data_IF_660402184106
#
_entry.id   IF_660402184106
#
_cell.length_a   1.000
_cell.length_b   1.000
_cell.length_c   1.000
_cell.angle_alpha   90.00
_cell.angle_beta   90.00
_cell.angle_gamma   90.00
#
_symmetry.space_group_name_H-M   'P 1'
#
loop_
_entity.id
_entity.type
_entity.pdbx_description
1 polymer ?
#
# COMPACT_ATOMS: atom_id res chain seq x y z
N UNK A 1 4.60 14.59 25.03
CA UNK A 1 4.68 12.95 24.25
C UNK A 1 3.72 12.46 23.53
N UNK A 2 4.42 13.21 21.80
CA UNK A 2 2.68 13.20 21.18
C UNK A 2 2.23 11.36 21.14
N UNK A 3 0.81 11.42 21.48
CA UNK A 3 0.69 9.80 20.95
C UNK A 3 0.46 9.81 19.32
N UNK A 4 1.20 8.84 19.07
CA UNK A 4 1.31 7.91 17.84
C UNK A 4 -0.06 7.54 17.42
N UNK A 5 -0.62 8.04 16.36
CA UNK A 5 -1.91 7.63 15.97
C UNK A 5 -1.79 7.07 14.61
N UNK A 6 -2.45 5.45 14.77
CA UNK A 6 -2.19 4.84 13.58
C UNK A 6 -3.69 4.69 12.98
N UNK A 7 -3.65 4.84 12.01
CA UNK A 7 -4.82 5.16 10.91
C UNK A 7 -4.85 3.69 9.76
N UNK A 8 -5.83 2.89 10.22
CA UNK A 8 -6.11 1.52 9.76
C UNK A 8 -7.02 2.13 7.85
N UNK A 9 -6.71 1.65 6.66
CA UNK A 9 -7.33 2.19 5.52
C UNK A 9 -7.32 0.76 4.72
N UNK A 10 -8.44 0.76 4.26
CA UNK A 10 -8.93 -0.09 3.29
C UNK A 10 -9.01 0.65 2.04
N UNK A 11 -8.50 -0.49 0.62
CA UNK A 11 -8.12 -0.07 -0.78
C UNK A 11 -8.94 -0.99 -1.15
N UNK A 12 -10.26 -0.68 -1.99
CA UNK A 12 -11.05 -1.54 -2.81
C UNK A 12 -10.57 -1.15 -4.65
N UNK A 13 -10.17 -2.00 -4.95
CA UNK A 13 -9.47 -2.06 -6.20
C UNK A 13 -11.16 -2.22 -7.44
N UNK A 14 -11.39 -1.07 -7.68
CA UNK A 14 -12.46 -1.07 -9.01
C UNK A 14 -12.46 -0.88 -10.19
N UNK A 15 -11.03 -1.09 -10.25
CA UNK A 15 -10.24 -1.63 -11.82
C UNK A 15 -9.23 -2.29 -11.69
N UNK A 16 -8.78 -2.83 -12.52
CA UNK A 16 -7.08 -3.54 -12.55
C UNK A 16 -6.06 -2.97 -12.17
N UNK A 17 -5.44 -3.22 -11.38
CA UNK A 17 -4.43 -2.55 -10.87
C UNK A 17 -3.12 -3.27 -10.69
N UNK A 18 -2.21 -2.57 -11.72
CA UNK A 18 -0.37 -2.93 -12.36
C UNK A 18 -0.08 -2.36 -11.19
N UNK A 19 1.27 -2.69 -10.10
CA UNK A 19 2.08 -2.02 -9.46
C UNK A 19 3.27 -2.84 -9.85
N UNK A 20 3.76 -2.20 -10.45
CA UNK A 20 5.40 -2.70 -10.96
C UNK A 20 5.99 -3.35 -9.97
N UNK A 21 6.29 -4.93 -10.66
CA UNK A 21 7.18 -5.97 -9.81
C UNK A 21 8.56 -5.75 -10.39
N UNK A 22 8.99 -6.52 -9.68
CA UNK A 22 10.74 -6.89 -10.69
C UNK A 22 10.34 -7.61 -11.73
N UNK A 23 11.08 -7.54 -12.73
CA UNK A 23 11.22 -8.66 -13.95
C UNK A 23 11.44 -9.75 -13.67
N UNK A 24 10.72 -10.63 -13.71
CA UNK A 24 11.20 -12.05 -13.85
C UNK A 24 11.40 -12.71 -15.44
N UNK A 25 11.25 -13.66 -15.34
CA UNK A 25 12.35 -14.43 -16.89
C UNK A 25 10.57 -14.06 -17.76
N UNK A 26 11.42 -14.21 -18.98
CA UNK A 26 10.62 -14.01 -20.54
C UNK A 26 9.87 -12.93 -20.56
N UNK A 27 10.17 -11.65 -20.31
CA UNK A 27 9.62 -10.40 -21.38
C UNK A 27 7.83 -10.48 -20.77
N UNK A 28 7.95 -10.82 -19.50
CA UNK A 28 6.33 -10.44 -18.39
C UNK A 28 6.86 -9.58 -17.68
N UNK A 29 5.81 -8.18 -17.58
CA UNK A 29 6.26 -7.74 -16.53
C UNK A 29 4.92 -8.20 -15.29
N UNK A 30 5.67 -8.38 -14.07
CA UNK A 30 4.56 -8.93 -12.72
C UNK A 30 4.74 -7.82 -12.34
N UNK A 31 3.33 -8.07 -11.41
CA UNK A 31 2.93 -7.17 -10.24
C UNK A 31 3.59 -7.42 -8.51
N UNK A 32 4.16 -6.79 -8.20
CA UNK A 32 4.29 -6.72 -7.03
C UNK A 32 4.15 -8.03 -6.18
N UNK A 33 5.34 -8.77 -5.45
CA UNK A 33 4.70 -9.84 -5.01
C UNK A 33 5.78 -10.02 -3.34
N UNK A 34 5.26 -10.48 -2.49
CA UNK A 34 6.21 -10.82 -0.49
C UNK A 34 6.96 -11.78 -1.32
N UNK A 35 8.29 -11.89 -0.69
CA UNK A 35 9.23 -12.42 -1.50
C UNK A 35 9.15 -13.30 -0.75
N UNK A 36 8.09 -14.29 0.62
CA UNK A 36 8.27 -15.29 1.11
C UNK A 36 7.03 -15.91 0.87
N UNK A 37 6.17 -15.29 0.24
CA UNK A 37 4.46 -15.93 0.57
C UNK A 37 4.02 -15.93 -1.49
N UNK A 38 5.03 -15.36 -2.13
CA UNK A 38 4.57 -14.75 -3.77
C UNK A 38 3.02 -13.73 -3.58
N UNK A 39 2.87 -13.59 -2.79
CA UNK A 39 0.75 -12.76 -2.42
C UNK A 39 1.79 -11.25 -3.13
N UNK A 40 0.63 -11.17 -4.12
CA UNK A 40 0.26 -9.92 -4.59
C UNK A 40 0.50 -8.68 -3.03
N UNK A 41 0.36 -7.56 -3.50
CA UNK A 41 0.75 -6.57 -2.50
C UNK A 41 0.79 -5.41 -3.46
N UNK A 42 0.49 -4.25 -2.04
CA UNK A 42 0.85 -2.83 -2.82
C UNK A 42 2.02 -2.19 -2.46
N UNK A 43 2.34 -1.67 -2.61
CA UNK A 43 4.13 -1.17 -2.16
C UNK A 43 3.97 0.23 -1.55
N UNK A 44 4.12 0.14 -0.25
CA UNK A 44 3.92 1.49 0.69
C UNK A 44 4.52 2.82 -0.31
N UNK A 45 5.73 2.62 -0.75
CA UNK A 45 6.58 3.74 -1.83
C UNK A 45 5.45 3.97 -2.51
N UNK A 46 5.00 3.27 -3.44
CA UNK A 46 3.92 3.69 -4.39
C UNK A 46 2.59 4.04 -4.04
N UNK A 47 1.75 3.81 -3.02
CA UNK A 47 1.28 4.57 -2.64
C UNK A 47 1.43 5.93 -2.05
N UNK A 48 2.82 5.84 -0.99
CA UNK A 48 3.24 7.20 -0.50
C UNK A 48 3.52 8.11 -1.98
N UNK A 49 3.98 7.45 -3.16
CA UNK A 49 4.37 8.62 -3.78
C UNK A 49 2.80 9.09 -4.74
N UNK A 50 2.68 8.17 -5.03
CA UNK A 50 0.68 8.96 -5.10
C UNK A 50 -0.20 9.61 -4.55
N UNK A 51 -0.08 9.48 -3.61
CA UNK A 51 -0.83 9.96 -2.38
C UNK A 51 0.27 11.51 -2.12
N UNK A 52 1.28 11.60 -2.13
CA UNK A 52 2.27 12.97 -2.84
C UNK A 52 1.85 13.69 -3.85
N UNK A 53 1.91 12.80 -4.60
CA UNK A 53 1.94 14.03 -5.92
C UNK A 53 0.22 14.17 -6.15
N UNK A 54 -0.39 14.30 -5.61
CA UNK A 54 -2.10 14.23 -5.86
C UNK A 54 -2.46 15.60 -4.58
N UNK A 55 -1.59 14.94 -3.09
CA UNK A 55 -1.35 16.45 -2.45
C UNK A 55 -0.42 17.42 -3.06
N UNK A 56 0.70 17.06 -3.29
CA UNK A 56 1.66 18.16 -3.89
C UNK A 56 0.67 19.13 -5.31
N UNK A 57 -0.51 18.32 -5.88
CA UNK A 57 -0.87 19.50 -6.78
C UNK A 57 -2.54 20.06 -6.03
N UNK A 58 -2.94 19.70 -5.13
CA UNK A 58 -4.01 20.48 -3.84
C UNK A 58 -3.04 21.49 -2.89
N UNK A 59 -2.22 21.12 -2.41
CA UNK A 59 -1.38 22.04 -1.52
C UNK A 59 0.01 21.49 -1.05
N UNK A 60 0.75 22.05 -1.84
CA UNK A 60 2.23 22.01 -2.16
C UNK A 60 2.61 22.35 -0.26
N UNK A 61 2.59 23.08 0.38
CA UNK A 61 2.92 23.36 1.75
C UNK A 61 2.39 22.07 2.64
N UNK A 62 1.21 21.59 2.28
CA UNK A 62 1.39 20.29 3.30
C UNK A 62 2.27 18.94 3.07
N UNK A 63 1.78 19.03 1.69
CA UNK A 63 2.68 17.71 1.25
C UNK A 63 3.99 17.56 1.54
N UNK A 64 4.54 19.12 1.52
CA UNK A 64 6.40 19.14 2.50
C UNK A 64 6.41 18.73 3.46
N UNK A 65 5.10 19.03 4.20
CA UNK A 65 5.20 18.39 5.59
C UNK A 65 5.00 17.17 6.13
N UNK A 66 4.17 16.51 5.29
CA UNK A 66 3.43 15.01 5.53
C UNK A 66 4.44 14.25 5.09
N UNK A 67 4.93 14.91 4.00
CA UNK A 67 6.08 13.67 3.02
C UNK A 67 7.63 14.08 2.81
N UNK A 68 8.00 15.43 3.13
CA UNK A 68 9.13 15.62 3.74
C UNK A 68 9.56 16.54 2.15
N UNK A 69 10.61 17.72 2.22
CA UNK A 69 11.01 18.44 1.18
C UNK A 69 11.72 17.48 0.09
N UNK A 70 11.34 17.83 -0.93
CA UNK A 70 12.55 17.49 -2.10
C UNK A 70 13.84 18.28 -1.94
N UNK A 71 14.81 18.07 -2.87
CA UNK A 71 15.93 18.32 -2.87
C UNK A 71 15.68 19.88 -3.66
N UNK A 72 15.91 20.79 -2.66
CA UNK A 72 16.14 22.21 -3.31
C UNK A 72 17.10 22.69 -2.79
N UNK A 73 17.68 23.66 -4.12
CA UNK A 73 18.65 24.50 -3.79
C UNK A 73 20.48 24.03 -2.93
N UNK A 74 20.33 22.48 -3.33
CA UNK A 74 21.40 21.61 -2.36
C UNK A 74 21.35 21.65 -1.17
N UNK A 75 19.93 22.06 -0.74
CA UNK A 75 19.69 21.54 0.86
C UNK A 75 19.17 19.97 1.16
N UNK A 76 19.87 18.97 1.67
CA UNK A 76 18.83 17.54 2.02
C UNK A 76 17.74 17.30 2.39
N UNK A 77 17.12 16.29 1.50
CA UNK A 77 15.34 16.14 1.76
C UNK A 77 15.57 15.94 3.20
N UNK A 78 13.99 16.25 3.88
CA UNK A 78 13.64 16.51 5.19
C UNK A 78 12.76 15.65 5.32
N UNK A 79 12.51 14.57 6.55
CA UNK A 79 11.67 13.20 7.08
C UNK A 79 10.61 14.24 6.77
N UNK A 80 9.29 13.24 6.24
CA UNK A 80 8.38 13.36 6.65
C UNK A 80 7.37 12.83 7.86
N UNK A 81 6.34 13.52 8.34
CA UNK A 81 5.37 12.76 9.75
C UNK A 81 4.42 11.76 9.65
N UNK A 82 4.48 11.42 7.89
CA UNK A 82 3.51 10.52 8.15
C UNK A 82 4.30 8.97 7.51
N UNK A 83 4.40 7.86 8.44
CA UNK A 83 4.90 6.63 7.66
C UNK A 83 3.50 5.58 6.83
N UNK A 84 3.87 4.87 5.71
CA UNK A 84 2.81 4.13 5.04
C UNK A 84 3.28 2.93 5.35
N UNK A 85 2.76 1.75 5.99
CA UNK A 85 2.83 0.47 5.86
C UNK A 85 2.51 -0.19 4.41
N UNK A 86 2.78 -0.98 3.82
CA UNK A 86 2.36 -1.94 2.81
C UNK A 86 1.33 -2.17 2.48
N UNK A 87 0.17 -2.41 1.86
CA UNK A 87 -1.22 -2.33 1.67
C UNK A 87 -0.97 -3.84 1.37
N UNK A 88 -1.36 -4.74 2.37
CA UNK A 88 -1.76 -6.07 1.90
C UNK A 88 -2.65 -7.06 1.40
N UNK A 89 -3.34 -8.08 1.39
CA UNK A 89 -4.26 -9.02 0.89
C UNK A 89 -5.28 -9.11 2.16
N UNK A 90 -6.31 -8.61 1.93
CA UNK A 90 -7.87 -9.18 3.12
C UNK A 90 -8.30 -9.92 2.58
N UNK A 91 -9.21 -9.73 1.37
CA UNK A 91 -10.23 -10.32 0.23
C UNK A 91 -9.35 -10.26 -1.19
N UNK A 92 -9.67 -11.44 -1.81
CA UNK A 92 -9.15 -11.23 -3.28
C UNK A 92 -10.29 -11.99 -3.97
N UNK A 93 -10.83 -11.60 -5.00
CA UNK A 93 -11.99 -12.17 -5.74
C UNK A 93 -12.02 -13.09 -7.01
N UNK A 94 -12.20 -14.05 -6.61
CA UNK A 94 -12.36 -15.56 -7.71
C UNK A 94 -13.98 -15.73 -7.63
N UNK A 95 -13.39 -16.52 -9.91
CA UNK A 95 -14.56 -16.62 -10.17
C UNK A 95 -15.65 -18.07 -9.34
N UNK A 96 -16.73 -17.86 -9.66
CA UNK A 96 -17.19 -19.03 -9.62
C UNK A 96 -18.56 -19.38 -9.95
N UNK A 97 -18.87 -20.57 -9.79
CA UNK A 97 -19.76 -21.39 -11.14
C UNK A 97 -21.35 -20.91 -10.68
N UNK A 98 -20.99 -20.93 -8.95
CA UNK A 98 -22.38 -20.27 -8.74
C UNK A 98 -23.20 -18.89 -8.29
N UNK A 99 -22.13 -18.26 -8.05
CA UNK A 99 -22.51 -16.97 -7.59
C UNK A 99 -21.54 -16.04 -8.65
N UNK A 100 -20.97 -16.31 -9.58
CA UNK A 100 -20.34 -15.23 -10.44
C UNK A 100 -19.21 -15.07 -10.04
N UNK A 101 -18.70 -14.21 -8.72
CA UNK A 101 -17.91 -13.40 -8.32
C UNK A 101 -17.49 -13.80 -6.76
N UNK A 102 -16.81 -14.97 -5.97
CA UNK A 102 -16.89 -14.82 -4.40
C UNK A 102 -15.55 -13.91 -3.84
N UNK A 103 -15.39 -13.63 -2.73
CA UNK A 103 -14.39 -12.90 -1.94
C UNK A 103 -13.85 -14.09 -0.93
N UNK A 104 -12.60 -14.30 -1.64
CA UNK A 104 -11.84 -15.11 -0.93
C UNK A 104 -10.90 -14.72 0.27
N UNK A 105 -10.69 -15.55 1.42
CA UNK A 105 -9.56 -14.98 2.10
C UNK A 105 -9.20 -16.21 2.68
N UNK A 106 -8.40 -16.28 3.89
CA UNK A 106 -7.37 -17.49 4.09
C UNK A 106 -6.56 -16.82 5.46
N UNK A 107 -6.95 -18.20 6.83
CA UNK A 107 -6.46 -17.87 8.16
C UNK A 107 -5.25 -16.45 7.76
N UNK A 108 -4.24 -17.06 7.41
CA UNK A 108 -3.01 -16.11 7.12
C UNK A 108 -3.18 -14.26 7.00
N UNK A 109 -4.36 -14.14 6.26
CA UNK A 109 -4.55 -12.48 5.92
C UNK A 109 -5.58 -12.17 6.72
N UNK A 110 -6.03 -12.66 7.74
CA UNK A 110 -6.84 -12.62 8.85
C UNK A 110 -6.17 -11.93 10.09
N UNK A 111 -5.00 -13.30 10.49
CA UNK A 111 -4.53 -13.29 11.28
C UNK A 111 -3.46 -11.69 11.32
N UNK A 112 -2.78 -11.27 10.05
CA UNK A 112 -2.24 -10.17 9.78
C UNK A 112 -2.92 -8.83 10.12
N UNK A 113 -4.32 -9.29 9.55
CA UNK A 113 -5.50 -7.87 9.92
C UNK A 113 -5.48 -8.14 11.56
N UNK A 114 -5.80 -9.29 12.13
CA UNK A 114 -6.13 -8.99 13.45
C UNK A 114 -4.68 -8.31 13.79
N UNK A 115 -3.57 -8.72 13.94
CA UNK A 115 -2.33 -7.68 14.14
C UNK A 115 -2.62 -6.29 14.49
N UNK A 116 -3.32 -5.51 13.10
CA UNK A 116 -3.51 -4.36 12.93
C UNK A 116 -4.68 -3.62 13.71
N UNK A 117 -5.37 -4.43 13.63
CA UNK A 117 -7.24 -3.92 14.63
C UNK A 117 -6.76 -4.28 16.17
N UNK A 118 -5.54 -4.73 16.29
CA UNK A 118 -5.42 -5.14 17.93
C UNK A 118 -5.97 -6.38 18.94
N UNK A 119 -6.66 -6.98 17.65
CA UNK A 119 -7.80 -8.32 18.34
C UNK A 119 -6.62 -9.25 18.77
N UNK A 120 -5.25 -9.28 18.87
CA UNK A 120 -4.83 -10.29 19.48
C UNK A 120 -4.18 -10.16 20.87
N UNK A 121 -4.37 -11.74 21.42
CA UNK A 121 -4.67 -11.93 22.77
C UNK A 121 -2.53 -12.23 22.73
#
# INVERSE_FOLDING_TARGET
MNQRQNYLTYAHLITPLHTGGSTQEGNLMGIAREVHTEFPYLPSASLRGKIRSELEYINPAEADTFFGQKIKDGKQPTEGEVWFAEATLLFFPIASLNYHLVWITCPLWLERWNRWIGITQ
#
